data_IF_905406563919
#
_entry.id   IF_905406563919
#
_cell.length_a   1.000
_cell.length_b   1.000
_cell.length_c   1.000
_cell.angle_alpha   90.00
_cell.angle_beta   90.00
_cell.angle_gamma   90.00
#
_symmetry.space_group_name_H-M   'P 1'
#
loop_
_entity.id
_entity.type
_entity.pdbx_description
1 polymer ?
#
# COMPACT_ATOMS: atom_id res chain seq x y z
N UNK A 1 -24.90 5.99 -1.40
CA UNK A 1 -23.81 6.39 -0.71
C UNK A 1 -23.19 7.43 -1.01
N UNK A 2 -22.78 8.41 -0.13
CA UNK A 2 -22.46 9.53 0.03
C UNK A 2 -20.75 9.23 -0.17
N UNK A 3 -19.89 9.71 -1.56
CA UNK A 3 -18.44 8.83 -1.70
C UNK A 3 -17.32 10.23 -1.47
N UNK A 4 -18.57 11.62 -1.58
CA UNK A 4 -17.47 12.86 -1.07
C UNK A 4 -17.42 13.00 0.61
N UNK A 5 -18.19 12.39 0.93
CA UNK A 5 -18.61 12.42 2.69
C UNK A 5 -17.06 11.31 3.36
N UNK A 6 -16.60 10.24 2.80
CA UNK A 6 -15.69 9.31 3.46
C UNK A 6 -14.37 10.18 3.21
N UNK A 7 -14.49 10.85 1.55
CA UNK A 7 -12.87 11.72 1.50
C UNK A 7 -12.61 12.91 2.40
N UNK A 8 -13.75 13.35 2.75
CA UNK A 8 -13.90 14.50 3.58
C UNK A 8 -13.72 14.41 5.10
N UNK A 9 -14.02 13.00 5.08
CA UNK A 9 -13.88 12.51 6.39
C UNK A 9 -12.29 12.20 6.92
N UNK A 10 -11.90 11.18 5.98
CA UNK A 10 -10.61 10.76 6.41
C UNK A 10 -9.82 11.89 6.61
N UNK A 11 -8.37 12.42 7.52
CA UNK A 11 -7.57 12.97 7.82
C UNK A 11 -6.08 12.11 8.26
N UNK A 12 -5.17 12.93 8.10
CA UNK A 12 -3.82 11.80 8.31
C UNK A 12 -3.83 11.88 9.72
N UNK A 13 -3.90 11.27 10.67
CA UNK A 13 -3.73 10.79 12.03
C UNK A 13 -2.13 11.61 12.16
N UNK A 14 -2.27 11.94 13.51
CA UNK A 14 -0.75 12.30 14.09
C UNK A 14 -0.46 11.93 15.30
N UNK A 15 -1.56 11.76 15.99
CA UNK A 15 -1.48 10.45 17.06
C UNK A 15 -2.72 9.68 17.58
N UNK A 16 -2.21 8.40 17.76
CA UNK A 16 -3.49 7.32 18.11
C UNK A 16 -3.66 7.00 19.80
N UNK A 17 -4.40 6.64 20.10
CA UNK A 17 -4.98 6.23 21.63
C UNK A 17 -4.27 4.49 21.15
N UNK A 18 -3.40 4.36 21.72
CA UNK A 18 -3.16 3.08 22.21
C UNK A 18 -4.09 1.93 22.74
N UNK A 19 -4.40 2.40 23.52
CA UNK A 19 -5.57 1.52 24.30
C UNK A 19 -6.53 1.13 22.81
N UNK A 20 -7.14 1.82 22.01
CA UNK A 20 -7.49 1.01 21.04
C UNK A 20 -7.30 0.15 20.34
N UNK A 21 -7.94 -1.12 20.24
CA UNK A 21 -7.28 -1.51 18.95
C UNK A 21 -8.67 -2.46 17.90
N UNK A 22 -8.16 -1.89 16.57
CA UNK A 22 -9.49 -2.29 15.24
C UNK A 22 -9.51 -4.18 15.60
N UNK A 23 -10.59 -3.96 15.43
CA UNK A 23 -10.67 -5.61 15.50
C UNK A 23 -10.27 -6.45 14.39
N UNK A 24 -10.04 -7.74 14.50
CA UNK A 24 -9.54 -8.67 13.25
C UNK A 24 -10.67 -8.85 12.08
N UNK A 25 -12.03 -8.55 12.56
CA UNK A 25 -12.33 -8.73 11.39
C UNK A 25 -12.76 -7.58 10.28
N UNK A 26 -12.62 -6.37 10.99
CA UNK A 26 -12.24 -5.03 10.26
C UNK A 26 -10.45 -5.26 9.44
N UNK A 27 -9.91 -5.45 10.07
CA UNK A 27 -8.32 -5.62 9.81
C UNK A 27 -8.49 -6.54 8.28
N UNK A 28 -9.26 -7.91 8.28
CA UNK A 28 -9.48 -8.82 7.28
C UNK A 28 -9.94 -8.32 6.61
N UNK A 29 -10.87 -7.51 5.99
CA UNK A 29 -11.85 -6.53 5.07
C UNK A 29 -10.84 -5.91 4.72
N UNK A 30 -9.51 -4.73 5.73
CA UNK A 30 -8.41 -4.20 4.88
C UNK A 30 -7.60 -4.72 3.92
N UNK A 31 -7.39 -6.00 4.18
CA UNK A 31 -5.91 -6.77 4.12
C UNK A 31 -7.07 -7.51 2.94
N UNK A 32 -8.05 -7.61 3.14
CA UNK A 32 -8.87 -8.42 1.38
C UNK A 32 -8.85 -7.16 0.26
N UNK A 33 -9.38 -5.77 1.16
CA UNK A 33 -9.37 -4.87 0.19
C UNK A 33 -7.72 -4.25 -0.80
N UNK A 34 -6.93 -4.92 -0.24
CA UNK A 34 -5.68 -4.37 -0.79
C UNK A 34 -5.24 -5.31 -1.24
N UNK A 35 -5.90 -6.93 -1.17
CA UNK A 35 -5.59 -8.08 -2.26
C UNK A 35 -6.50 -7.78 -3.65
N UNK A 36 -7.88 -6.85 -3.64
CA UNK A 36 -8.84 -7.09 -4.47
C UNK A 36 -8.15 -5.90 -5.26
N UNK A 37 -6.80 -4.92 -5.00
CA UNK A 37 -6.66 -3.78 -5.59
C UNK A 37 -6.22 -4.25 -7.11
N UNK A 38 -6.91 -3.42 -8.09
CA UNK A 38 -6.35 -3.13 -9.82
C UNK A 38 -5.06 -3.34 -9.55
N UNK A 39 -4.49 -3.78 -10.71
CA UNK A 39 -2.99 -3.48 -11.16
C UNK A 39 -3.11 -3.59 -12.94
N UNK A 40 -2.28 -3.03 -13.41
CA UNK A 40 -1.55 -2.48 -14.86
C UNK A 40 -1.42 -4.01 -14.79
N UNK A 41 -1.71 -5.03 -15.85
CA UNK A 41 -1.58 -6.38 -16.30
C UNK A 41 -1.98 -7.19 -15.33
N UNK A 42 -2.72 -7.01 -14.36
CA UNK A 42 -2.96 -7.69 -13.19
C UNK A 42 -1.66 -8.03 -12.28
N UNK A 43 -0.49 -7.46 -12.55
CA UNK A 43 0.88 -7.72 -12.37
C UNK A 43 1.16 -8.23 -10.49
N UNK A 44 0.11 -7.44 -9.49
CA UNK A 44 0.17 -7.87 -8.52
C UNK A 44 2.01 -7.40 -8.07
N UNK A 45 2.75 -6.54 -8.49
CA UNK A 45 3.83 -6.50 -8.27
C UNK A 45 4.32 -5.83 -6.35
N UNK A 46 3.61 -6.28 -5.61
CA UNK A 46 3.34 -5.93 -4.30
C UNK A 46 3.43 -7.08 -3.13
N UNK A 47 4.21 -6.84 -1.61
CA UNK A 47 4.14 -7.58 -1.10
C UNK A 47 3.73 -6.26 0.14
N UNK A 48 3.12 -7.46 1.66
CA UNK A 48 2.94 -6.43 2.36
C UNK A 48 2.54 -7.34 3.98
N UNK A 49 3.51 -6.05 4.42
CA UNK A 49 3.56 -6.43 5.91
C UNK A 49 2.87 -5.97 6.95
N UNK A 50 2.12 -6.53 7.33
CA UNK A 50 1.23 -6.26 8.53
C UNK A 50 1.50 -6.67 9.72
N UNK A 51 1.79 -5.68 10.95
CA UNK A 51 2.45 -5.82 11.91
C UNK A 51 1.15 -4.80 13.07
N UNK A 52 0.74 -5.99 14.23
CA UNK A 52 -0.17 -6.09 15.13
C UNK A 52 0.61 -6.19 16.42
N UNK A 53 1.22 -7.05 16.69
CA UNK A 53 1.90 -7.52 17.89
C UNK A 53 3.60 -6.09 18.47
N UNK A 54 3.30 -5.57 19.74
CA UNK A 54 4.27 -5.15 19.90
C UNK A 54 5.99 -5.25 19.47
N UNK A 55 6.22 -6.48 19.22
CA UNK A 55 7.49 -6.84 18.71
C UNK A 55 7.39 -6.30 16.91
N UNK A 56 6.71 -6.99 16.80
CA UNK A 56 6.11 -6.18 15.13
C UNK A 56 5.79 -4.78 15.24
N UNK A 57 5.35 -3.70 15.63
CA UNK A 57 5.82 -2.76 15.46
C UNK A 57 7.07 -2.00 15.72
N UNK A 58 7.52 -2.63 16.91
CA UNK A 58 8.93 -2.15 16.77
C UNK A 58 10.28 -2.25 15.96
N UNK A 59 9.51 -3.35 15.19
CA UNK A 59 10.42 -3.73 13.89
C UNK A 59 10.41 -2.35 12.90
N UNK A 60 9.19 -2.63 12.66
CA UNK A 60 8.86 -1.28 11.88
C UNK A 60 9.46 0.30 12.06
N UNK A 61 9.14 0.55 13.41
CA UNK A 61 9.80 1.63 14.10
C UNK A 61 11.01 1.99 14.40
N UNK A 62 11.75 0.99 13.99
CA UNK A 62 13.46 0.56 14.15
C UNK A 62 13.81 1.19 12.50
N UNK A 63 13.29 1.42 11.36
CA UNK A 63 13.51 2.27 10.30
C UNK A 63 13.35 3.65 10.82
N UNK A 64 12.90 4.38 11.65
CA UNK A 64 12.34 5.78 11.81
C UNK A 64 13.41 6.14 12.98
N UNK A 65 14.99 6.46 12.28
CA UNK A 65 15.87 6.35 13.46
C UNK A 65 16.72 7.39 12.47
N UNK A 66 16.39 8.12 11.50
CA UNK A 66 16.45 9.92 11.33
C UNK A 66 16.03 10.72 12.00
N UNK A 67 16.52 11.75 12.56
CA UNK A 67 16.20 12.97 13.17
C UNK A 67 15.06 13.54 11.98
N UNK A 68 15.42 13.12 10.72
CA UNK A 68 14.25 13.54 10.16
C UNK A 68 12.60 13.20 9.98
N UNK A 69 12.80 11.64 10.67
CA UNK A 69 11.73 10.54 10.45
C UNK A 69 11.44 10.80 11.93
N UNK A 70 12.10 10.52 13.16
CA UNK A 70 11.88 10.37 14.32
C UNK A 70 10.29 10.76 14.69
N UNK A 71 10.02 11.95 13.99
CA UNK A 71 8.60 12.12 13.76
C UNK A 71 7.22 11.46 13.72
N UNK A 72 8.17 10.41 13.37
CA UNK A 72 6.75 9.24 12.58
C UNK A 72 6.68 8.01 13.58
N UNK A 73 8.12 7.43 13.81
CA UNK A 73 8.34 6.90 15.16
C UNK A 73 7.18 6.55 16.27
N UNK A 74 6.64 8.07 16.70
CA UNK A 74 5.86 8.11 17.42
C UNK A 74 4.38 7.16 17.30
N UNK A 75 4.11 7.90 15.50
CA UNK A 75 2.55 7.39 15.14
C UNK A 75 2.78 5.70 14.66
N UNK A 76 3.72 4.87 14.89
CA UNK A 76 4.04 3.66 14.46
C UNK A 76 3.75 3.04 15.78
N UNK A 77 4.54 3.65 16.94
CA UNK A 77 4.88 2.69 18.24
C UNK A 77 2.87 3.22 18.89
N UNK A 78 2.40 3.94 18.67
CA UNK A 78 0.77 4.04 19.08
C UNK A 78 -0.01 3.21 18.41
N UNK A 79 0.24 3.19 17.33
CA UNK A 79 -0.71 2.84 16.09
C UNK A 79 -1.40 1.14 16.51
N UNK A 80 -2.94 1.15 16.33
CA UNK A 80 -3.19 -0.44 16.68
C UNK A 80 -2.69 -1.71 15.31
N UNK A 81 -2.27 -1.03 14.15
CA UNK A 81 -1.82 -1.59 12.88
C UNK A 81 -0.85 -0.88 12.53
N UNK A 82 0.37 -1.67 11.58
CA UNK A 82 0.99 -1.03 11.04
C UNK A 82 1.05 -1.97 9.94
N UNK A 83 0.81 -1.04 8.45
CA UNK A 83 1.02 -1.74 7.54
C UNK A 83 2.23 -1.31 6.19
N UNK A 84 3.23 -2.29 5.92
CA UNK A 84 4.16 -1.85 5.19
C UNK A 84 4.18 -2.19 3.55
N UNK A 85 3.49 -1.63 2.80
CA UNK A 85 3.79 -1.88 0.83
C UNK A 85 4.80 -1.89 0.69
N UNK A 86 5.54 -3.00 0.13
CA UNK A 86 6.58 -3.54 -0.52
C UNK A 86 6.28 -3.74 -1.99
N UNK A 87 7.32 -3.31 -3.12
CA UNK A 87 7.13 -3.46 -4.33
C UNK A 87 8.49 -4.11 -4.31
N UNK A 88 7.97 -5.02 -5.90
CA UNK A 88 9.17 -5.64 -6.24
C UNK A 88 10.35 -5.08 -7.25
N UNK A 89 10.99 -5.08 -6.84
CA UNK A 89 12.53 -4.68 -7.20
C UNK A 89 12.58 -4.97 -9.21
N UNK A 90 12.30 -6.46 -9.83
CA UNK A 90 12.46 -7.15 -10.89
C UNK A 90 11.11 -7.83 -10.47
N UNK A 91 11.04 -7.93 -11.91
CA UNK A 91 9.65 -9.44 -12.57
C UNK A 91 10.41 -9.85 -13.44
N UNK A 92 10.01 -11.65 -14.26
CA UNK A 92 10.86 -12.10 -14.91
C UNK A 92 9.85 -12.85 -15.55
N UNK A 93 9.75 -13.58 -16.43
CA UNK A 93 8.95 -14.40 -17.04
C UNK A 93 8.38 -15.43 -15.90
N UNK A 94 8.71 -15.93 -15.18
CA UNK A 94 8.41 -17.33 -14.46
C UNK A 94 7.26 -16.38 -13.47
N UNK A 95 7.44 -15.06 -12.91
CA UNK A 95 6.41 -14.42 -12.47
C UNK A 95 5.01 -14.29 -13.38
N UNK A 96 5.35 -13.65 -14.67
CA UNK A 96 4.26 -13.15 -15.56
C UNK A 96 3.38 -15.06 -15.83
N UNK A 97 4.28 -16.10 -15.84
CA UNK A 97 3.70 -17.26 -15.73
C UNK A 97 3.05 -17.99 -14.52
N UNK A 98 3.43 -17.30 -13.19
CA UNK A 98 2.71 -17.54 -11.80
C UNK A 98 1.30 -16.55 -12.05
N UNK A 99 1.09 -15.62 -12.56
CA UNK A 99 0.10 -14.95 -12.68
C UNK A 99 -0.83 -15.40 -13.76
N UNK A 100 -0.41 -15.81 -14.80
CA UNK A 100 -1.67 -16.31 -15.99
C UNK A 100 -2.21 -17.57 -15.39
N UNK A 101 -1.22 -18.34 -14.72
CA UNK A 101 -1.30 -19.81 -13.66
C UNK A 101 -2.46 -19.23 -12.92
N UNK A 102 -2.66 -18.77 -11.77
CA UNK A 102 -3.65 -18.04 -11.24
C UNK A 102 -5.10 -17.57 -11.67
N UNK A 103 -4.69 -16.65 -13.04
CA UNK A 103 -6.08 -16.36 -13.65
C UNK A 103 -6.70 -17.56 -14.11
N UNK A 104 -5.68 -18.47 -14.66
CA UNK A 104 -6.69 -19.78 -15.45
C UNK A 104 -7.62 -20.54 -13.87
N UNK A 105 -6.53 -20.64 -13.14
CA UNK A 105 -7.31 -21.03 -11.76
C UNK A 105 -8.47 -20.68 -11.21
N UNK A 106 -8.88 -19.52 -11.14
CA UNK A 106 -9.75 -18.28 -11.14
C UNK A 106 -10.67 -18.49 -11.80
N UNK A 107 -10.78 -19.31 -13.18
CA UNK A 107 -11.47 -18.91 -14.31
C UNK A 107 -11.56 -18.12 -15.05
N UNK A 108 -10.69 -17.03 -14.71
CA UNK A 108 -10.71 -15.65 -15.70
C UNK A 108 -10.60 -15.84 -17.10
N UNK A 109 -10.08 -16.87 -17.29
CA UNK A 109 -9.88 -16.68 -18.88
C UNK A 109 -10.24 -18.07 -19.39
N UNK A 110 -10.79 -18.41 -20.44
CA UNK A 110 -11.91 -19.31 -21.89
C UNK A 110 -10.58 -20.45 -21.71
N UNK A 111 -11.04 -21.26 -21.13
CA UNK A 111 -10.65 -22.78 -21.18
C UNK A 111 -9.99 -23.09 -22.72
N UNK A 112 -10.39 -22.61 -23.60
CA UNK A 112 -9.89 -22.42 -25.15
C UNK A 112 -8.75 -21.81 -25.63
N UNK A 113 -8.56 -20.91 -24.32
CA UNK A 113 -7.80 -19.45 -25.24
C UNK A 113 -5.74 -20.24 -25.17
N UNK A 114 -5.47 -19.76 -25.96
CA UNK A 114 -3.62 -19.64 -26.23
C UNK A 114 -3.39 -18.95 -24.67
N UNK A 115 -2.86 -20.17 -23.89
CA UNK A 115 -1.82 -19.22 -22.82
C UNK A 115 -0.67 -18.99 -23.42
N UNK A 116 0.16 -19.47 -24.18
CA UNK A 116 1.08 -18.78 -24.59
C UNK A 116 1.05 -17.21 -25.37
N UNK A 117 0.05 -16.95 -25.61
CA UNK A 117 -0.44 -15.97 -26.13
C UNK A 117 -0.58 -14.62 -25.49
N UNK A 118 -1.16 -15.21 -24.11
CA UNK A 118 -1.41 -14.10 -22.98
C UNK A 118 -0.11 -14.28 -22.01
N UNK A 119 0.82 -14.58 -21.87
CA UNK A 119 2.22 -15.06 -21.38
C UNK A 119 2.85 -13.97 -22.31
N UNK A 120 2.81 -14.00 -23.35
CA UNK A 120 3.55 -13.75 -24.30
C UNK A 120 3.37 -12.17 -24.44
N UNK A 121 2.34 -11.53 -24.07
CA UNK A 121 1.35 -10.49 -24.25
C UNK A 121 2.29 -9.50 -22.86
N UNK A 122 1.99 -10.23 -22.14
CA UNK A 122 2.06 -9.83 -20.63
C UNK A 122 3.62 -9.67 -19.78
N UNK A 123 4.83 -10.70 -20.81
CA UNK A 123 6.14 -10.51 -20.94
C UNK A 123 6.64 -9.02 -21.82
N UNK A 124 5.37 -9.15 -22.88
CA UNK A 124 5.86 -7.43 -23.56
C UNK A 124 5.39 -6.22 -22.63
N UNK A 125 4.56 -6.66 -21.92
CA UNK A 125 4.27 -5.34 -20.92
C UNK A 125 5.44 -5.18 -19.92
N UNK A 126 5.64 -6.35 -19.61
CA UNK A 126 6.77 -6.24 -18.43
C UNK A 126 8.05 -6.02 -19.33
N UNK A 127 8.86 -6.36 -20.32
CA UNK A 127 9.59 -6.00 -20.95
C UNK A 127 9.73 -4.24 -21.38
N UNK A 128 8.68 -3.96 -21.77
CA UNK A 128 8.38 -1.94 -22.00
C UNK A 128 8.92 -1.77 -20.96
N UNK A 129 8.72 -1.76 -19.73
CA UNK A 129 9.17 -1.29 -18.80
C UNK A 129 10.38 -1.82 -17.87
N UNK A 130 11.08 -2.68 -18.17
CA UNK A 130 12.35 -2.83 -17.71
C UNK A 130 13.62 -3.36 -18.88
N UNK A 131 13.30 -3.12 -19.99
CA UNK A 131 14.17 -2.85 -21.69
C UNK A 131 14.17 -1.04 -22.51
N UNK A 132 12.76 -1.00 -22.19
CA UNK A 132 12.23 -0.03 -23.02
C UNK A 132 12.59 1.30 -22.55
N UNK A 133 11.59 1.58 -21.38
CA UNK A 133 11.12 2.86 -20.89
C UNK A 133 12.36 2.72 -19.36
N UNK A 134 12.91 1.54 -18.81
CA UNK A 134 14.14 1.31 -17.87
C UNK A 134 13.15 2.11 -16.43
N UNK A 135 12.36 1.51 -16.25
CA UNK A 135 11.17 2.28 -15.49
C UNK A 135 10.51 1.27 -14.35
N UNK A 136 11.02 -0.02 -14.39
CA UNK A 136 10.35 -1.07 -14.00
C UNK A 136 9.74 -1.16 -12.26
N UNK A 137 11.34 -0.59 -11.38
CA UNK A 137 10.43 -0.01 -10.16
C UNK A 137 9.90 1.07 -9.68
N UNK A 138 9.64 1.48 -10.50
CA UNK A 138 8.77 3.01 -10.40
C UNK A 138 7.39 2.95 -11.03
N UNK A 139 7.17 1.59 -12.08
CA UNK A 139 6.48 1.21 -12.36
C UNK A 139 5.56 0.15 -11.27
N UNK A 140 6.90 -0.43 -10.46
CA UNK A 140 6.14 -1.50 -9.45
C UNK A 140 5.66 -0.69 -8.56
N UNK A 141 6.12 0.14 -8.11
CA UNK A 141 5.83 1.01 -6.99
C UNK A 141 4.46 1.70 -7.58
N UNK A 142 4.36 2.28 -8.29
CA UNK A 142 3.03 2.85 -8.65
C UNK A 142 1.80 1.84 -8.36
N UNK A 143 1.89 0.91 -8.57
CA UNK A 143 0.84 -0.01 -8.22
C UNK A 143 0.65 -0.18 -6.85
N UNK A 144 1.84 -0.22 -5.96
CA UNK A 144 1.37 0.19 -4.14
C UNK A 144 1.14 1.35 -4.01
N UNK A 145 0.92 2.49 -4.45
CA UNK A 145 0.73 3.23 -4.54
C UNK A 145 -1.12 3.56 -4.65
N UNK A 146 -1.83 3.04 -5.61
CA UNK A 146 -3.26 2.65 -6.20
C UNK A 146 -3.96 1.72 -4.95
N UNK A 147 -2.82 0.76 -4.34
CA UNK A 147 -3.34 0.22 -3.20
C UNK A 147 -3.65 0.54 -2.16
N UNK A 148 -2.43 1.95 -1.88
CA UNK A 148 -2.86 2.77 -0.54
C UNK A 148 -3.91 3.52 -0.82
N UNK A 149 -4.06 4.17 -2.02
CA UNK A 149 -5.81 5.13 -2.22
C UNK A 149 -6.71 3.67 -1.60
N UNK A 150 -6.66 2.74 -1.99
CA UNK A 150 -8.16 1.82 -1.37
C UNK A 150 -7.72 1.69 -0.75
N UNK A 151 -6.89 1.28 0.07
CA UNK A 151 -7.19 1.72 1.55
C UNK A 151 -7.08 2.22 2.10
N UNK A 152 -7.03 3.68 2.02
CA UNK A 152 -7.06 5.21 3.10
C UNK A 152 -8.66 5.31 2.80
N UNK A 153 -9.08 5.03 1.43
CA UNK A 153 -10.43 5.23 1.92
C UNK A 153 -11.73 3.86 2.21
N UNK A 154 -10.89 2.52 2.31
CA UNK A 154 -11.55 1.81 3.01
C UNK A 154 -11.54 2.10 4.13
N UNK A 155 -10.47 2.26 4.75
CA UNK A 155 -10.01 2.74 6.49
C UNK A 155 -11.20 3.51 6.92
N UNK A 156 -11.27 4.43 5.69
CA UNK A 156 -12.40 5.58 6.33
C UNK A 156 -13.62 5.13 5.92
N UNK A 157 -13.94 4.15 5.15
CA UNK A 157 -15.56 3.55 5.56
C UNK A 157 -15.77 2.76 6.57
N UNK A 158 -14.83 2.05 7.49
CA UNK A 158 -14.94 1.37 7.92
C UNK A 158 -14.74 1.97 9.70
N UNK A 159 -14.28 3.76 9.44
CA UNK A 159 -14.47 4.20 10.65
C UNK A 159 -12.57 4.03 11.57
N UNK A 160 -11.99 3.77 10.54
CA UNK A 160 -10.61 3.71 11.34
C UNK A 160 -9.69 4.99 10.64
N UNK A 161 -8.85 5.61 11.33
CA UNK A 161 -7.77 6.90 11.43
C UNK A 161 -7.07 5.59 10.85
N UNK A 162 -6.06 6.42 9.39
CA UNK A 162 -4.44 6.38 8.54
C UNK A 162 -3.70 7.61 8.32
N UNK A 163 -2.44 7.13 8.60
CA UNK A 163 -1.30 7.75 8.42
C UNK A 163 -0.59 7.38 7.17
N UNK A 164 -0.62 7.49 5.70
CA UNK A 164 0.98 7.91 5.31
C UNK A 164 2.18 7.85 5.67
N UNK A 165 3.02 7.37 5.54
CA UNK A 165 4.67 7.59 6.30
C UNK A 165 5.49 7.24 4.58
N UNK A 166 6.14 8.10 4.46
CA UNK A 166 7.21 7.88 3.65
C UNK A 166 8.61 8.28 3.63
N UNK A 167 8.77 8.81 5.18
CA UNK A 167 9.54 9.24 6.19
C UNK A 167 10.32 7.98 6.69
N UNK A 168 10.79 7.63 6.47
CA UNK A 168 11.20 6.40 6.99
C UNK A 168 12.38 5.55 6.29
N UNK A 169 13.85 4.81 6.91
CA UNK A 169 15.08 4.89 6.10
C UNK A 169 14.34 2.89 5.64
N UNK A 170 14.40 3.04 4.07
CA UNK A 170 14.07 1.68 2.98
C UNK A 170 14.98 0.81 3.30
N UNK A 171 16.55 1.24 3.63
CA UNK A 171 17.33 0.11 3.64
C UNK A 171 17.37 -0.81 5.04
N UNK A 172 17.03 0.30 6.30
CA UNK A 172 16.80 -0.22 7.76
C UNK A 172 15.74 -1.24 7.30
N UNK A 173 14.35 -1.36 6.91
CA UNK A 173 13.38 -1.50 7.04
C UNK A 173 13.35 -2.87 5.62
N UNK A 174 14.16 -3.45 5.17
CA UNK A 174 14.38 -3.99 4.37
C UNK A 174 15.25 -5.02 4.48
N UNK A 175 16.09 -4.63 5.17
CA UNK A 175 16.57 -5.71 6.13
C UNK A 175 16.26 -6.34 7.12
N UNK A 176 15.25 -5.51 7.94
CA UNK A 176 14.92 -6.27 9.23
C UNK A 176 13.72 -7.49 8.64
N UNK A 177 13.06 -6.87 7.69
CA UNK A 177 12.17 -8.05 6.94
C UNK A 177 13.06 -8.73 5.59
N UNK A 178 14.13 -8.95 5.54
CA UNK A 178 14.89 -9.86 4.45
C UNK A 178 13.76 -9.76 2.74
N UNK A 179 13.77 -8.23 2.67
CA UNK A 179 13.19 -7.93 1.31
C UNK A 179 14.03 -8.41 0.01
N UNK A 180 14.91 -7.93 0.20
CA UNK A 180 16.10 -7.81 -0.82
C UNK A 180 16.02 -9.10 -1.36
N UNK A 181 16.09 -10.45 -0.25
CA UNK A 181 16.51 -11.44 -0.88
C UNK A 181 15.38 -12.13 -1.73
N UNK A 182 14.06 -11.28 -0.98
CA UNK A 182 12.78 -11.96 -2.05
C UNK A 182 12.46 -11.04 -2.57
N UNK A 183 13.07 -9.60 -3.40
CA UNK A 183 12.96 -9.19 -4.39
C UNK A 183 12.21 -8.07 -4.11
N UNK A 184 12.29 -8.09 -3.13
CA UNK A 184 10.89 -6.39 -2.86
C UNK A 184 12.20 -5.68 -2.15
N UNK A 185 11.04 -4.44 -2.17
CA UNK A 185 11.51 -2.87 -1.28
C UNK A 185 10.81 -2.12 -0.52
N UNK A 186 10.85 -2.27 0.21
CA UNK A 186 9.66 -1.07 1.31
C UNK A 186 9.67 0.34 0.54
N UNK A 187 8.21 0.72 0.44
CA UNK A 187 7.94 1.85 -0.78
C UNK A 187 7.10 2.71 0.39
N UNK A 188 6.51 2.31 1.60
CA UNK A 188 5.38 2.40 2.23
C UNK A 188 5.29 2.25 3.83
N UNK A 189 4.95 3.08 4.63
CA UNK A 189 4.59 2.54 5.45
C UNK A 189 3.40 3.24 5.81
N UNK A 190 1.75 2.75 6.59
CA UNK A 190 1.05 2.56 6.54
C UNK A 190 0.61 2.74 8.45
N UNK A 191 0.27 3.50 9.07
CA UNK A 191 -0.40 3.49 10.64
C UNK A 191 -1.92 3.29 10.50
N UNK A 192 -2.76 2.71 11.39
CA UNK A 192 -3.66 2.08 11.34
C UNK A 192 -4.01 2.52 12.94
N UNK A 193 -5.68 2.96 13.01
CA UNK A 193 -6.27 2.86 14.74
C UNK A 193 -6.95 4.31 14.34
N UNK A 194 -7.48 4.71 16.09
CA UNK A 194 -7.92 5.26 16.23
C UNK A 194 -7.28 6.42 17.15
N UNK A 195 -7.80 7.73 16.50
CA UNK A 195 -6.51 8.88 17.02
C UNK A 195 -7.67 9.75 18.68
N UNK A 196 -5.96 9.68 19.00
CA UNK A 196 -6.23 10.05 20.52
C UNK A 196 -6.76 11.53 20.17
N UNK A 197 -7.72 11.84 21.62
CA UNK A 197 -8.41 13.60 21.36
C UNK A 197 -7.56 14.47 21.83
N UNK A 198 -6.43 14.48 21.44
CA UNK A 198 -5.38 15.32 21.81
C UNK A 198 -4.62 15.84 20.07
N UNK A 199 -5.21 14.76 18.96
CA UNK A 199 -4.70 14.86 17.53
C UNK A 199 -4.82 15.99 17.15
N UNK A 200 -4.18 17.43 17.01
CA UNK A 200 -4.66 18.16 16.40
C UNK A 200 -5.09 18.13 14.98
N UNK A 201 -4.79 17.21 14.12
CA UNK A 201 -5.09 17.69 12.94
C UNK A 201 -6.40 17.19 12.39
N UNK A 202 -7.24 16.07 13.64
CA UNK A 202 -8.40 15.62 13.46
C UNK A 202 -9.39 16.37 13.55
N UNK A 203 -8.80 17.75 14.12
CA UNK A 203 -9.88 19.20 13.44
C UNK A 203 -9.95 20.47 12.83
N UNK A 204 -8.33 20.10 11.92
CA UNK A 204 -8.18 21.15 10.70
C UNK A 204 -8.96 20.97 9.60
N UNK A 205 -9.34 21.66 8.82
CA UNK A 205 -10.06 21.99 7.59
C UNK A 205 -9.30 21.65 7.01
N UNK A 206 -10.02 20.36 5.68
CA UNK A 206 -9.10 20.00 4.50
C UNK A 206 -9.09 21.11 3.13
N UNK A 207 -7.21 21.73 3.27
CA UNK A 207 -7.39 22.33 2.38
C UNK A 207 -6.31 21.41 0.81
N UNK A 208 -7.61 22.05 0.09
CA UNK A 208 -6.93 21.66 -1.83
C UNK A 208 -7.17 22.81 -2.34
N UNK A 209 -6.54 22.38 -3.69
CA UNK A 209 -6.60 23.67 -4.74
C UNK A 209 -8.59 23.62 -5.06
N UNK A 210 -8.28 24.67 -5.70
CA UNK A 210 -9.97 25.04 -6.39
C UNK A 210 -10.08 23.85 -7.91
N UNK A 211 -10.96 23.02 -7.78
CA UNK A 211 -11.24 22.40 -9.26
C UNK A 211 -10.44 22.89 -10.35
N UNK A 212 -10.85 24.15 -10.48
CA UNK A 212 -10.42 24.87 -11.84
C UNK A 212 -9.03 24.29 -12.33
N UNK A 213 -8.43 24.52 -10.89
CA UNK A 213 -6.44 24.52 -10.90
C UNK A 213 -6.38 22.86 -11.29
N UNK A 214 -7.21 22.05 -11.01
CA UNK A 214 -6.85 20.18 -10.65
C UNK A 214 -7.71 19.91 -12.21
N UNK A 215 -8.25 20.28 -12.97
CA UNK A 215 -9.19 19.42 -13.45
C UNK A 215 -9.27 20.43 -14.67
N UNK A 216 -9.36 19.55 -16.16
CA UNK A 216 -9.85 19.98 -17.51
C UNK A 216 -10.75 18.57 -17.61
N UNK A 217 -11.55 19.73 -18.32
CA UNK A 217 -12.84 19.25 -18.63
C UNK A 217 -12.95 19.51 -20.51
N UNK A 218 -12.85 18.45 -21.17
CA UNK A 218 -12.88 18.09 -22.96
C UNK A 218 -13.49 17.60 -23.59
#
# INVERSE_FOLDING_TARGET
MDIEKFALRRFTAKRYDPTKKIPDHIINQLVDLLRYTPTSINSQPYHFIVASTENGIKRVASSMVREEFLYNKHKVDRASHTIVICSKTDMDESYIRKIIEQEIKDGRHNPNLNKEEFINLYIGYMNLHKKILKDLPNWTAKQGYIALGNLLLGASLANIDASPIEGFDADILDKEFHLKEKGFTSILVITLGYHDKTDYNAKQPKSRFPKEELFTFC
#
